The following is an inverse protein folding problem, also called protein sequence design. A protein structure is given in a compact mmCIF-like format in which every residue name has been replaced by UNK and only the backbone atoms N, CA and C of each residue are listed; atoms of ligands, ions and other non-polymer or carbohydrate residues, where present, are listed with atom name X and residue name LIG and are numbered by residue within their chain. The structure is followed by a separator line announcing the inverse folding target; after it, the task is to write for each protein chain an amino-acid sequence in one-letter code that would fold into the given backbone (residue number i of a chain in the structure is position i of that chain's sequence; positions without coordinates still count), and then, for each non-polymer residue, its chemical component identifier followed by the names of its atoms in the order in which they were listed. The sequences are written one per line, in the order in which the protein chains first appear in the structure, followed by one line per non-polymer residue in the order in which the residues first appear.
data_IF_199539022705
#
_entry.id   IF_199539022705
#
_cell.length_a   1.000
_cell.length_b   1.000
_cell.length_c   1.000
_cell.angle_alpha   90.00
_cell.angle_beta   90.00
_cell.angle_gamma   90.00
#
_symmetry.space_group_name_H-M   'P 1'
#
loop_
_entity.id
_entity.type
_entity.pdbx_description
1 polymer ?
#
# COMPACT_ATOMS: atom_id res chain seq x y z
N UNK A 1 27.00 12.05 -9.85
CA UNK A 1 25.87 10.50 -9.42
C UNK A 1 25.03 11.17 -9.96
N UNK A 2 23.74 11.32 -10.64
CA UNK A 2 22.64 10.98 -11.45
C UNK A 2 22.04 10.42 -10.67
N UNK A 3 20.61 10.96 -9.80
CA UNK A 3 19.68 10.01 -8.94
C UNK A 3 18.73 10.00 -10.13
N UNK A 4 18.87 8.27 -10.14
CA UNK A 4 17.82 7.72 -10.68
C UNK A 4 16.16 7.81 -10.71
N UNK A 5 16.09 8.52 -11.62
CA UNK A 5 14.81 9.10 -11.49
C UNK A 5 13.48 8.08 -10.94
N UNK A 6 12.82 8.33 -10.00
CA UNK A 6 11.38 7.53 -9.05
C UNK A 6 10.57 7.59 -9.80
N UNK A 7 9.90 6.76 -10.29
CA UNK A 7 8.29 7.29 -10.57
C UNK A 7 7.35 6.32 -9.51
N UNK A 8 6.44 7.34 -8.60
CA UNK A 8 5.66 6.48 -7.68
C UNK A 8 4.02 6.70 -8.24
N UNK A 9 3.25 5.73 -8.60
CA UNK A 9 2.34 5.36 -9.23
C UNK A 9 1.19 5.73 -7.06
N UNK A 10 0.68 6.69 -6.64
CA UNK A 10 -0.53 6.52 -5.62
C UNK A 10 -1.72 6.95 -6.36
N UNK A 11 -2.99 6.14 -5.45
CA UNK A 11 -4.16 6.43 -5.39
C UNK A 11 -4.57 7.83 -4.46
N UNK A 12 -4.98 9.51 -5.10
CA UNK A 12 -5.30 9.83 -3.91
C UNK A 12 -6.91 9.32 -3.32
N UNK A 13 -6.68 8.83 -2.22
CA UNK A 13 -7.41 8.41 -1.51
C UNK A 13 -7.35 10.01 -0.18
N UNK A 14 -8.54 10.21 -0.75
CA UNK A 14 -8.48 12.02 0.22
C UNK A 14 -8.02 11.54 1.26
N UNK A 15 -7.35 12.09 2.21
CA UNK A 15 -7.54 11.68 4.21
C UNK A 15 -7.46 10.20 4.56
N UNK A 16 -6.69 9.44 4.63
CA UNK A 16 -6.36 8.49 5.83
C UNK A 16 -7.94 7.47 6.52
N UNK A 17 -9.06 7.57 5.36
CA UNK A 17 -10.21 7.44 6.36
C UNK A 17 -11.37 6.40 5.16
N UNK A 18 -11.12 5.73 4.51
CA UNK A 18 -11.51 4.36 3.77
C UNK A 18 -10.95 3.61 4.59
N UNK A 19 -12.04 2.61 4.36
CA UNK A 19 -12.05 0.84 4.68
C UNK A 19 -10.51 0.55 5.16
N UNK A 20 -10.11 0.62 4.33
CA UNK A 20 -8.50 -0.47 4.24
C UNK A 20 -7.58 0.38 5.21
N UNK A 21 -8.07 2.11 5.38
CA UNK A 21 -7.26 2.68 6.67
C UNK A 21 -7.70 2.08 7.50
N UNK A 22 -9.02 2.13 8.33
CA UNK A 22 -9.91 1.56 9.26
C UNK A 22 -9.28 0.11 9.80
N UNK A 23 -9.05 -0.66 8.71
CA UNK A 23 -8.39 -1.71 8.91
C UNK A 23 -7.11 -2.43 9.09
N UNK A 24 -5.75 -1.25 8.71
CA UNK A 24 -4.65 -1.32 8.92
C UNK A 24 -4.79 -0.37 10.26
N UNK A 25 -5.02 0.61 10.61
CA UNK A 25 -5.45 1.06 11.98
C UNK A 25 -5.85 -0.06 12.76
N UNK A 26 -6.83 -0.65 12.70
CA UNK A 26 -7.04 -1.25 14.26
C UNK A 26 -6.27 -2.02 13.96
N UNK A 27 -5.45 -3.23 12.85
CA UNK A 27 -4.57 -3.97 12.89
C UNK A 27 -3.13 -3.50 13.75
N UNK A 28 -2.81 -2.28 13.17
CA UNK A 28 -1.28 -1.73 13.87
C UNK A 28 -1.80 -1.61 15.65
N UNK A 29 -3.08 -0.79 16.03
CA UNK A 29 -2.90 -0.46 17.03
C UNK A 29 -3.28 -1.72 18.07
N UNK A 30 -3.74 -3.02 17.70
CA UNK A 30 -4.21 -4.01 18.54
C UNK A 30 -2.53 -5.02 18.36
N UNK A 31 -1.54 -4.98 17.54
CA UNK A 31 -0.35 -5.50 17.54
C UNK A 31 0.63 -4.59 18.74
N UNK A 32 0.04 -2.89 18.46
CA UNK A 32 1.14 -2.65 19.25
C UNK A 32 0.72 -2.60 20.62
N UNK A 33 -1.12 -2.86 21.17
CA UNK A 33 -1.18 -3.44 22.54
C UNK A 33 -0.68 -4.62 23.21
N UNK A 34 -0.12 -5.56 22.53
CA UNK A 34 0.66 -6.63 22.60
C UNK A 34 1.99 -6.45 23.00
N UNK A 35 2.47 -5.81 22.19
CA UNK A 35 4.08 -5.00 22.52
C UNK A 35 4.21 -4.67 23.38
N UNK A 36 2.90 -3.81 23.66
CA UNK A 36 3.55 -2.24 24.98
C UNK A 36 2.48 -3.23 25.92
N UNK A 37 2.24 -4.36 25.83
CA UNK A 37 1.72 -5.45 27.41
C UNK A 37 3.06 -6.33 27.03
N UNK A 38 4.19 -6.46 26.98
CA UNK A 38 5.28 -7.64 26.27
C UNK A 38 4.88 -8.60 26.14
N UNK A 39 3.79 -9.06 25.71
CA UNK A 39 2.79 -10.24 25.14
C UNK A 39 3.75 -10.45 23.91
N UNK A 40 3.94 -9.89 23.30
CA UNK A 40 4.73 -9.99 21.51
C UNK A 40 5.79 -9.37 21.46
N UNK A 41 6.79 -9.61 20.65
CA UNK A 41 8.03 -9.07 20.44
C UNK A 41 7.73 -8.82 18.84
N UNK A 42 7.87 -7.76 18.17
CA UNK A 42 7.85 -6.99 16.87
C UNK A 42 8.63 -6.67 16.09
N UNK A 43 9.87 -6.80 15.48
CA UNK A 43 11.18 -5.92 15.01
C UNK A 43 10.68 -6.32 13.66
N UNK A 44 10.31 -7.20 13.08
CA UNK A 44 9.91 -7.02 11.32
C UNK A 44 8.65 -7.54 11.15
N UNK A 45 8.19 -7.41 9.53
CA UNK A 45 7.18 -8.12 8.87
C UNK A 45 7.00 -9.12 9.13
N UNK A 46 7.97 -10.13 9.49
CA UNK A 46 7.80 -11.48 9.66
C UNK A 46 7.37 -11.84 10.85
N UNK A 47 7.60 -11.44 12.32
CA UNK A 47 7.22 -11.23 13.50
C UNK A 47 5.49 -10.32 13.25
N UNK A 48 5.21 -9.65 12.67
CA UNK A 48 4.42 -9.15 12.78
C UNK A 48 2.83 -9.66 12.00
N UNK A 49 3.34 -10.52 11.14
CA UNK A 49 2.14 -11.06 10.24
C UNK A 49 1.36 -12.11 11.42
N UNK A 50 1.87 -12.93 12.33
CA UNK A 50 1.32 -13.92 12.83
C UNK A 50 0.78 -13.39 14.24
N UNK A 51 1.23 -12.33 14.48
CA UNK A 51 0.82 -11.71 15.55
C UNK A 51 -0.90 -10.67 15.23
N UNK A 52 -0.49 -10.21 14.07
CA UNK A 52 -1.68 -9.52 13.37
C UNK A 52 -2.67 -10.44 13.37
N UNK A 53 -2.50 -11.35 12.55
CA UNK A 53 -3.54 -12.95 12.66
C UNK A 53 -4.36 -13.17 14.00
N UNK A 54 -3.89 -13.22 14.96
CA UNK A 54 -3.65 -13.88 16.15
C UNK A 54 -4.73 -12.89 17.05
N UNK A 55 -4.50 -11.52 16.52
CA UNK A 55 -5.24 -10.26 17.51
C UNK A 55 -6.56 -9.80 16.23
N UNK A 56 -6.45 -10.25 15.56
CA UNK A 56 -7.26 -9.51 14.66
C UNK A 56 -7.82 -11.08 13.80
N UNK A 57 -8.84 -11.52 13.85
CA UNK A 57 -9.07 -12.91 13.70
C UNK A 57 -9.91 -12.79 12.51
N UNK A 58 -11.02 -11.70 12.33
CA UNK A 58 -11.58 -11.38 11.02
C UNK A 58 -10.89 -11.03 9.94
N UNK A 59 -9.40 -11.07 9.76
CA UNK A 59 -8.29 -10.34 8.54
C UNK A 59 -8.08 -12.14 7.72
N UNK A 60 -7.44 -11.85 6.58
CA UNK A 60 -6.47 -12.92 6.31
C UNK A 60 -5.60 -11.93 5.98
N UNK A 61 -4.24 -12.24 6.73
CA UNK A 61 -2.94 -11.87 6.74
C UNK A 61 -2.21 -12.54 5.87
N UNK A 62 -1.53 -11.98 4.63
CA UNK A 62 -0.88 -12.32 3.83
C UNK A 62 0.86 -11.82 4.04
N UNK A 63 1.75 -12.90 4.11
CA UNK A 63 3.25 -11.92 4.32
C UNK A 63 3.43 -12.31 2.73
N UNK A 64 4.43 -11.25 2.01
CA UNK A 64 4.97 -11.36 1.14
C UNK A 64 5.98 -10.98 1.28
N UNK A 65 7.19 -11.73 1.22
CA UNK A 65 8.68 -11.80 1.02
C UNK A 65 9.60 -11.03 0.20
N UNK A 66 10.65 -10.40 -0.10
CA UNK A 66 11.41 -10.10 -1.27
C UNK A 66 11.42 -11.53 -2.56
N UNK A 67 11.91 -12.26 -1.62
CA UNK A 67 11.80 -13.30 -2.87
C UNK A 67 10.10 -13.50 -3.84
N UNK A 68 9.16 -13.32 -3.25
CA UNK A 68 8.12 -13.55 -3.67
C UNK A 68 7.36 -12.27 -4.81
N UNK A 69 7.47 -11.01 -4.11
CA UNK A 69 7.91 -9.78 -4.88
C UNK A 69 8.94 -9.96 -5.86
N UNK A 70 10.07 -10.72 -6.03
CA UNK A 70 11.04 -10.43 -7.36
C UNK A 70 10.31 -12.14 -7.99
N UNK A 71 9.63 -12.36 -7.83
CA UNK A 71 9.23 -13.79 -8.79
C UNK A 71 7.58 -12.95 -9.13
N UNK A 72 7.53 -12.43 -8.79
CA UNK A 72 6.32 -11.39 -9.37
C UNK A 72 6.20 -10.30 -10.43
N UNK A 73 6.33 -10.83 -11.76
CA UNK A 73 6.57 -9.97 -12.89
C UNK A 73 4.96 -9.15 -12.98
N UNK A 74 4.90 -8.39 -12.35
CA UNK A 74 3.59 -7.40 -12.42
C UNK A 74 4.07 -6.54 -13.10
N UNK A 75 3.31 -6.80 -14.52
CA UNK A 75 3.20 -5.87 -14.65
C UNK A 75 2.48 -4.87 -14.54
N UNK A 76 2.99 -3.71 -14.60
CA UNK A 76 1.79 -2.24 -13.73
C UNK A 76 0.97 -1.65 -14.71
N UNK A 77 1.55 -2.00 -16.20
CA UNK A 77 0.82 -1.17 -17.02
C UNK A 77 -0.52 -2.12 -17.57
N UNK A 78 -0.84 -3.23 -16.50
CA UNK A 78 -2.09 -4.20 -17.03
C UNK A 78 -2.87 -4.19 -15.53
N UNK A 79 -2.55 -3.39 -14.24
CA UNK A 79 -2.98 -2.90 -13.34
C UNK A 79 -4.44 -2.27 -13.64
N UNK A 80 -5.59 -2.75 -13.28
CA UNK A 80 -6.98 -2.23 -13.51
C UNK A 80 -7.20 -1.56 -12.12
N UNK A 81 -7.37 0.17 -12.88
CA UNK A 81 -8.17 0.76 -11.37
C UNK A 81 -8.81 0.24 -10.93
N UNK A 82 -8.65 0.16 -9.61
CA UNK A 82 -10.23 -0.09 -8.59
C UNK A 82 -10.85 0.62 -8.41
N UNK A 83 -12.33 -0.17 -8.80
CA UNK A 83 -13.81 0.48 -9.27
C UNK A 83 -14.22 0.96 -8.10
N UNK A 84 -13.93 2.71 -8.38
CA UNK A 84 -14.52 3.54 -6.93
C UNK A 84 -13.79 4.25 -6.84
N UNK A 85 -12.20 3.82 -6.73
CA UNK A 85 -10.60 4.92 -6.16
C UNK A 85 -10.54 5.87 -7.61
N UNK A 86 -11.24 7.20 -7.14
CA UNK A 86 -11.39 7.78 -8.44
C UNK A 86 -10.37 8.81 -9.09
N UNK A 87 -9.29 8.56 -8.38
CA UNK A 87 -7.80 8.87 -8.92
C UNK A 87 -6.57 8.28 -8.83
N UNK A 88 -6.30 7.59 -9.69
CA UNK A 88 -4.28 7.53 -9.68
C UNK A 88 -3.83 8.82 -10.20
N UNK A 89 -2.54 9.00 -9.34
CA UNK A 89 -2.09 10.37 -9.27
C UNK A 89 -0.16 9.18 -9.48
N UNK A 90 0.70 10.00 -10.01
CA UNK A 90 1.69 9.50 -10.48
C UNK A 90 2.88 10.56 -10.51
N UNK A 91 3.90 10.57 -9.25
CA UNK A 91 5.04 11.64 -9.18
C UNK A 91 5.98 10.74 -9.85
N UNK A 92 6.62 11.98 -10.87
CA UNK A 92 7.69 11.65 -11.54
C UNK A 92 9.18 12.70 -10.84
N UNK A 93 10.25 12.12 -10.70
CA UNK A 93 11.40 13.05 -10.63
C UNK A 93 12.04 13.20 -11.87
N UNK A 94 12.33 14.37 -12.17
CA UNK A 94 12.63 14.62 -13.46
C UNK A 94 14.53 15.91 -13.11
N UNK A 95 15.44 15.87 -13.44
CA UNK A 95 16.55 16.43 -13.13
C UNK A 95 17.03 17.96 -12.60
N UNK A 96 16.08 17.69 -11.18
CA UNK A 96 16.16 18.86 -9.96
C UNK A 96 14.45 18.97 -9.81
N UNK A 97 13.85 18.22 -10.43
CA UNK A 97 11.98 18.72 -10.30
C UNK A 97 11.46 17.64 -10.18
N UNK A 98 10.42 17.55 -8.68
CA UNK A 98 9.05 16.55 -8.73
C UNK A 98 7.84 17.46 -9.98
N UNK A 99 7.83 16.49 -10.47
CA UNK A 99 6.88 16.52 -11.21
C UNK A 99 5.52 15.30 -10.81
N UNK A 100 4.30 16.39 -10.31
CA UNK A 100 2.72 16.06 -9.94
C UNK A 100 1.89 15.79 -11.46
N UNK A 101 1.83 14.35 -12.10
CA UNK A 101 1.02 14.12 -12.86
C UNK A 101 -0.44 13.62 -12.20
N UNK A 102 -1.71 14.11 -12.35
CA UNK A 102 -2.90 13.53 -12.14
C UNK A 102 -3.36 12.55 -13.46
N UNK A 103 -3.48 11.10 -13.67
CA UNK A 103 -4.65 10.70 -15.00
C UNK A 103 -5.95 11.25 -14.75
N UNK A 104 -6.32 12.41 -15.26
CA UNK A 104 -7.71 12.57 -16.01
C UNK A 104 -8.12 11.12 -16.98
N UNK A 105 -8.48 9.99 -16.44
CA UNK A 105 -8.97 9.14 -17.01
C UNK A 105 -10.54 9.89 -17.78
N UNK A 106 -10.22 10.28 -19.25
CA UNK A 106 -11.88 10.99 -19.72
C UNK A 106 -12.49 9.37 -19.66
N UNK A 107 -13.43 9.57 -19.72
CA UNK A 107 -14.81 9.05 -19.35
C UNK A 107 -15.60 8.66 -20.66
N UNK A 108 -14.89 8.53 -21.71
CA UNK A 108 -15.57 7.94 -22.78
C UNK A 108 -15.47 6.30 -22.86
N UNK A 109 -16.39 5.77 -22.76
CA UNK A 109 -16.53 4.27 -23.24
C UNK A 109 -18.25 3.88 -22.59
N UNK A 110 -19.33 4.07 -23.72
CA UNK A 110 -20.30 3.29 -23.19
C UNK A 110 -20.44 1.93 -23.15
N UNK A 111 -20.82 1.15 -22.54
CA UNK A 111 -21.37 0.41 -21.49
C UNK A 111 -21.95 -0.64 -23.15
#
# INVERSE_FOLDING_TARGET
MCFSGFEWKYSATSHGTGVVDGIGGTTKSRVYAEVKARRAIVQNAIDFAPVASKVVPNITVISMLQNDIDKTQINWNLAKDVPGIKKAHIIKSSDDHICLFTSQQNLDTPI
#
